data_IF_622964999428
#
_entry.id   IF_622964999428
#
_cell.length_a   1.000
_cell.length_b   1.000
_cell.length_c   1.000
_cell.angle_alpha   90.00
_cell.angle_beta   90.00
_cell.angle_gamma   90.00
#
_symmetry.space_group_name_H-M   'P 1'
#
loop_
_entity.id
_entity.type
_entity.pdbx_description
1 polymer ?
#
# COMPACT_ATOMS: atom_id res chain seq x y z
N UNK A 1 19.75 -7.08 35.32
CA UNK A 1 19.22 -7.62 33.38
C UNK A 1 20.82 -8.34 32.85
N UNK A 2 20.66 -9.19 32.49
CA UNK A 2 21.69 -9.87 31.75
C UNK A 2 20.87 -9.41 29.98
N UNK A 3 22.01 -9.16 29.38
CA UNK A 3 22.63 -8.70 28.12
C UNK A 3 21.77 -9.25 26.91
N UNK A 4 20.88 -9.46 26.32
CA UNK A 4 20.41 -9.95 25.22
C UNK A 4 21.65 -10.61 24.54
N UNK A 5 22.04 -12.03 24.43
CA UNK A 5 22.81 -12.88 24.17
C UNK A 5 22.27 -12.84 22.15
N UNK A 6 21.26 -12.29 21.30
CA UNK A 6 20.94 -12.08 20.35
C UNK A 6 20.95 -10.96 19.95
N UNK A 7 21.51 -10.30 19.16
CA UNK A 7 21.44 -9.48 18.12
C UNK A 7 20.13 -9.07 17.73
N UNK A 8 18.87 -10.02 17.18
CA UNK A 8 17.79 -9.38 17.00
C UNK A 8 17.24 -9.32 18.25
N UNK A 9 17.20 -9.53 19.61
CA UNK A 9 16.78 -8.70 20.57
C UNK A 9 16.64 -7.14 20.88
N UNK A 10 17.94 -7.12 20.29
CA UNK A 10 18.00 -5.19 20.86
C UNK A 10 17.04 -4.68 20.17
N UNK A 11 16.65 -3.44 20.33
CA UNK A 11 15.56 -2.93 19.78
C UNK A 11 16.34 -1.69 18.93
N UNK A 12 17.55 -1.90 18.68
CA UNK A 12 18.93 -1.00 17.37
C UNK A 12 18.63 -2.05 16.17
N UNK A 13 18.39 -3.47 16.50
CA UNK A 13 18.37 -4.40 15.41
C UNK A 13 16.90 -4.30 14.80
N UNK A 14 15.86 -3.50 15.21
CA UNK A 14 14.90 -3.86 14.14
C UNK A 14 15.29 -1.71 13.13
N UNK A 15 15.41 -1.31 13.90
CA UNK A 15 16.26 -0.03 12.95
C UNK A 15 17.24 -0.21 12.00
N UNK A 16 17.96 -1.49 12.05
CA UNK A 16 19.02 -1.77 10.88
C UNK A 16 18.44 -2.40 10.09
N UNK A 17 17.53 -3.47 10.39
CA UNK A 17 16.91 -4.32 9.52
C UNK A 17 16.43 -3.36 8.62
N UNK A 18 15.18 -2.47 8.61
CA UNK A 18 14.57 -1.44 8.36
C UNK A 18 15.02 -0.41 7.57
N UNK A 19 16.26 -0.54 7.59
CA UNK A 19 16.93 0.51 6.78
C UNK A 19 17.69 -0.54 5.80
N UNK A 20 18.00 -1.57 5.85
CA UNK A 20 18.66 -2.26 5.22
C UNK A 20 17.45 -2.98 4.07
N UNK A 21 16.15 -3.42 4.25
CA UNK A 21 15.19 -3.61 3.90
C UNK A 21 14.87 -2.60 3.07
N UNK A 22 14.88 -1.31 3.78
CA UNK A 22 14.16 -0.24 2.36
C UNK A 22 14.98 -0.26 1.44
N UNK A 23 16.53 -0.33 1.87
CA UNK A 23 17.62 0.30 1.07
C UNK A 23 17.26 -0.97 -0.21
N UNK A 24 17.26 -2.11 0.20
CA UNK A 24 17.52 -2.82 -0.81
C UNK A 24 16.47 -2.78 -1.41
N UNK A 25 15.11 -2.84 -1.04
CA UNK A 25 14.02 -2.94 -1.91
C UNK A 25 13.72 -1.40 -2.65
N UNK A 26 14.75 -0.24 -2.55
CA UNK A 26 14.94 0.90 -3.03
C UNK A 26 15.92 0.45 -4.33
N UNK A 27 16.49 0.17 -4.36
CA UNK A 27 17.97 -0.39 -5.07
C UNK A 27 17.21 -1.14 -6.22
N UNK A 28 17.15 -2.54 -5.53
CA UNK A 28 15.88 -3.65 -6.43
C UNK A 28 14.72 -2.73 -7.23
N UNK A 29 14.61 -2.43 -6.61
CA UNK A 29 12.72 -1.26 -7.48
C UNK A 29 13.23 -0.64 -8.86
N UNK A 30 14.49 0.20 -8.28
CA UNK A 30 14.89 1.06 -9.56
C UNK A 30 15.33 0.46 -10.55
N UNK A 31 16.34 -0.77 -10.23
CA UNK A 31 16.63 -1.54 -11.16
C UNK A 31 15.54 -2.21 -12.14
N UNK A 32 14.37 -2.97 -11.82
CA UNK A 32 13.46 -3.57 -11.95
C UNK A 32 12.21 -2.85 -12.68
N UNK A 33 11.89 -1.75 -12.29
CA UNK A 33 11.60 -0.32 -13.17
C UNK A 33 12.27 -0.08 -14.12
N UNK A 34 13.42 0.11 -13.91
CA UNK A 34 13.88 0.30 -15.20
C UNK A 34 13.97 -0.67 -16.46
N UNK A 35 14.34 -2.21 -16.06
CA UNK A 35 14.05 -3.13 -16.92
C UNK A 35 12.85 -3.44 -17.62
N UNK A 36 11.50 -2.82 -16.72
CA UNK A 36 10.21 -3.42 -16.77
C UNK A 36 9.57 -2.25 -17.82
N UNK A 37 10.40 -0.50 -17.37
CA UNK A 37 10.09 0.52 -18.62
C UNK A 37 10.70 0.95 -19.34
N UNK A 38 11.74 -0.19 -19.69
CA UNK A 38 12.98 0.71 -21.13
C UNK A 38 12.30 1.14 -22.23
N UNK A 39 11.78 0.43 -22.72
CA UNK A 39 10.93 -0.17 -24.12
C UNK A 39 10.02 0.54 -23.85
N UNK A 40 8.84 0.51 -22.95
CA UNK A 40 7.67 1.46 -22.84
C UNK A 40 8.13 3.55 -23.03
N UNK A 41 9.39 3.51 -21.95
CA UNK A 41 9.80 4.98 -21.63
C UNK A 41 10.54 5.04 -23.18
N UNK A 42 10.95 4.51 -23.93
CA UNK A 42 12.00 4.80 -25.13
C UNK A 42 10.81 5.10 -26.60
N UNK A 43 9.78 4.12 -26.18
CA UNK A 43 8.38 4.64 -27.00
C UNK A 43 7.77 5.66 -27.44
N UNK A 44 7.35 5.90 -25.61
CA UNK A 44 6.73 6.91 -25.71
C UNK A 44 7.26 8.31 -25.74
N UNK A 45 8.60 8.39 -25.15
CA UNK A 45 9.60 9.81 -25.07
C UNK A 45 10.69 9.83 -25.82
N UNK A 46 11.24 8.74 -26.36
CA UNK A 46 12.54 8.56 -27.08
C UNK A 46 13.39 8.29 -26.25
N UNK A 47 13.42 8.23 -25.12
CA UNK A 47 14.39 7.90 -24.17
C UNK A 47 13.93 6.91 -23.17
N UNK A 48 14.71 5.87 -22.56
CA UNK A 48 14.16 4.60 -21.89
C UNK A 48 14.70 4.79 -20.33
N UNK A 49 15.27 6.03 -20.09
CA UNK A 49 15.35 6.33 -18.88
C UNK A 49 14.18 7.10 -18.30
N UNK A 50 13.38 7.36 -19.24
CA UNK A 50 12.86 9.00 -18.56
C UNK A 50 11.66 8.33 -17.54
N UNK A 51 11.18 7.58 -17.51
CA UNK A 51 10.32 6.87 -16.30
C UNK A 51 11.38 5.73 -15.23
N UNK A 52 12.13 5.44 -14.93
CA UNK A 52 13.18 5.50 -14.00
C UNK A 52 13.59 6.79 -13.22
N UNK A 53 14.22 7.45 -14.47
CA UNK A 53 14.33 9.00 -13.80
C UNK A 53 13.08 9.91 -13.08
N UNK A 54 12.11 9.89 -13.44
CA UNK A 54 10.97 10.22 -12.66
C UNK A 54 10.58 9.50 -11.17
N UNK A 55 11.09 7.87 -11.35
CA UNK A 55 10.91 7.27 -10.21
C UNK A 55 11.89 7.68 -8.57
N UNK A 56 13.28 7.66 -9.33
CA UNK A 56 14.84 8.25 -8.56
C UNK A 56 14.38 9.59 -8.11
N UNK A 57 13.91 10.17 -8.71
CA UNK A 57 13.59 11.62 -8.35
C UNK A 57 12.37 11.65 -7.47
N UNK A 58 11.52 11.30 -7.09
CA UNK A 58 10.16 11.18 -6.36
C UNK A 58 11.14 9.61 -4.99
N UNK A 59 12.15 9.18 -5.38
CA UNK A 59 12.68 8.44 -4.06
C UNK A 59 13.74 8.97 -3.44
N UNK A 60 14.93 10.43 -4.44
CA UNK A 60 15.03 11.20 -3.07
C UNK A 60 14.29 11.78 -2.58
N UNK A 61 13.48 12.55 -3.28
CA UNK A 61 12.46 13.42 -2.69
C UNK A 61 11.65 12.58 -1.10
N UNK A 62 11.44 11.41 -1.76
CA UNK A 62 10.69 10.32 -0.03
C UNK A 62 11.55 10.28 1.13
N UNK A 63 13.26 9.86 0.19
CA UNK A 63 14.21 9.99 1.33
C UNK A 63 14.46 11.23 2.67
N UNK A 64 14.89 12.49 1.56
CA UNK A 64 14.74 13.82 1.98
C UNK A 64 13.49 13.76 3.42
N UNK A 65 12.25 13.59 2.44
CA UNK A 65 10.93 13.92 3.50
C UNK A 65 11.18 12.71 4.22
N UNK A 66 11.45 11.73 4.10
CA UNK A 66 11.43 11.02 5.50
C UNK A 66 12.68 11.20 6.76
N UNK A 67 13.58 11.98 5.97
CA UNK A 67 15.05 12.27 7.06
C UNK A 67 14.21 13.41 7.95
N UNK A 68 13.56 14.62 7.26
CA UNK A 68 13.02 15.54 7.88
C UNK A 68 11.83 15.07 8.72
N UNK A 69 11.36 14.26 8.59
CA UNK A 69 10.00 13.75 9.50
C UNK A 69 11.03 13.16 10.72
N UNK A 70 11.84 12.52 10.58
CA UNK A 70 12.63 11.64 11.86
C UNK A 70 13.04 12.85 13.11
N UNK A 71 13.42 14.08 12.39
CA UNK A 71 13.74 15.15 13.12
C UNK A 71 12.34 15.59 13.96
N UNK A 72 11.00 15.75 13.60
CA UNK A 72 9.81 16.10 14.10
C UNK A 72 9.66 15.21 15.38
N UNK A 73 9.18 15.73 16.71
CA UNK A 73 8.59 14.91 17.81
C UNK A 73 7.49 14.56 17.45
N UNK A 74 7.46 13.10 18.24
CA UNK A 74 6.12 12.77 18.21
C UNK A 74 4.81 13.46 18.83
N UNK A 75 5.01 14.26 19.41
CA UNK A 75 4.24 15.73 20.41
C UNK A 75 3.52 16.14 18.60
N UNK A 76 4.34 16.79 18.17
CA UNK A 76 3.74 17.59 16.57
C UNK A 76 2.90 16.84 15.94
N UNK A 77 3.48 15.13 15.12
CA UNK A 77 2.10 14.75 14.62
C UNK A 77 0.99 14.20 15.25
N UNK A 78 0.88 14.19 16.26
CA UNK A 78 -0.55 14.28 17.55
C UNK A 78 -0.86 15.60 17.48
N UNK A 79 -0.63 16.82 17.25
CA UNK A 79 -1.26 18.01 17.33
C UNK A 79 -1.69 18.42 15.96
N UNK A 80 -0.84 17.86 14.50
CA UNK A 80 -1.43 17.53 13.48
C UNK A 80 -2.50 17.01 12.92
N UNK A 81 -2.31 16.01 13.80
CA UNK A 81 -3.06 14.51 13.72
C UNK A 81 -4.74 14.95 12.99
N UNK A 82 -5.68 16.00 13.32
CA UNK A 82 -6.78 16.56 13.51
C UNK A 82 -6.89 17.51 11.84
N UNK A 83 -5.45 18.05 11.84
CA UNK A 83 -5.52 18.81 10.18
C UNK A 83 -4.88 17.59 9.17
N UNK A 84 -4.32 16.25 9.68
CA UNK A 84 -4.12 15.26 8.87
C UNK A 84 -5.65 14.64 8.00
N UNK A 85 -6.28 14.37 8.50
CA UNK A 85 -7.81 13.61 8.12
C UNK A 85 -8.21 14.82 7.57
N UNK A 86 -8.05 16.31 7.40
CA UNK A 86 -9.15 17.20 6.90
C UNK A 86 -8.03 17.30 5.28
N UNK A 87 -7.30 17.20 5.93
CA UNK A 87 -5.79 17.55 4.62
C UNK A 87 -6.18 16.04 3.59
N UNK A 88 -6.37 15.13 4.51
CA UNK A 88 -6.61 13.86 3.19
C UNK A 88 -8.40 13.87 2.84
N UNK A 89 -9.26 14.72 3.58
CA UNK A 89 -10.32 14.65 2.84
C UNK A 89 -10.90 15.75 1.71
N UNK A 90 -9.55 16.77 1.94
CA UNK A 90 -9.31 18.06 0.68
C UNK A 90 -8.86 17.35 -0.15
N UNK A 91 -7.83 16.38 -0.10
CA UNK A 91 -6.75 16.09 -1.14
C UNK A 91 -8.04 14.82 -1.94
N UNK A 92 -8.43 14.17 -1.27
CA UNK A 92 -9.56 13.15 -1.93
C UNK A 92 -10.75 13.93 -3.07
N UNK A 93 -10.36 14.83 -2.48
CA UNK A 93 -11.94 15.82 -3.36
C UNK A 93 -11.39 16.48 -4.45
N UNK A 94 -9.91 16.75 -4.24
CA UNK A 94 -9.58 17.26 -5.46
C UNK A 94 -9.60 16.54 -7.47
N UNK A 95 -9.92 15.51 -7.64
CA UNK A 95 -9.90 14.51 -8.50
C UNK A 95 -11.38 14.86 -8.92
N UNK A 96 -12.17 14.85 -7.26
CA UNK A 96 -13.86 15.46 -8.40
C UNK A 96 -14.11 16.58 -8.89
N UNK A 97 -13.15 17.74 -8.70
CA UNK A 97 -13.07 18.91 -9.17
C UNK A 97 -13.05 19.48 -10.73
N UNK A 98 -13.91 19.86 -11.41
CA UNK A 98 -13.65 20.13 -12.93
C UNK A 98 -12.20 20.71 -13.66
N UNK A 99 -11.64 19.85 -14.35
CA UNK A 99 -10.44 20.58 -14.66
C UNK A 99 -8.87 19.55 -13.81
N UNK A 100 -9.09 19.08 -12.47
CA UNK A 100 -8.10 18.74 -11.86
C UNK A 100 -7.98 17.23 -12.12
N UNK A 101 -8.99 16.48 -12.26
CA UNK A 101 -9.41 15.01 -12.32
C UNK A 101 -9.23 14.08 -13.34
N UNK A 102 -7.94 13.23 -13.68
CA UNK A 102 -7.90 12.03 -14.36
C UNK A 102 -8.45 11.31 -14.64
N UNK A 103 -9.40 10.73 -15.48
CA UNK A 103 -10.30 9.42 -15.26
C UNK A 103 -9.78 8.29 -16.39
N UNK A 104 -9.06 7.07 -15.43
CA UNK A 104 -8.46 6.56 -15.74
C UNK A 104 -9.39 4.68 -15.93
N UNK A 105 -9.91 4.01 -16.95
CA UNK A 105 -10.15 2.84 -16.88
C UNK A 105 -11.83 3.24 -15.90
N UNK A 106 -12.86 4.18 -16.23
CA UNK A 106 -14.03 4.37 -15.72
C UNK A 106 -13.74 5.42 -14.19
N UNK A 107 -12.64 5.24 -13.79
CA UNK A 107 -12.47 5.46 -11.63
C UNK A 107 -11.89 7.42 -11.72
N UNK A 108 -12.07 8.33 -10.96
CA UNK A 108 -11.51 9.01 -11.32
C UNK A 108 -10.99 9.59 -9.99
N UNK A 109 -9.88 9.53 -9.93
CA UNK A 109 -9.13 9.14 -8.60
C UNK A 109 -7.70 9.56 -8.85
N UNK A 110 -7.47 10.02 -10.17
CA UNK A 110 -5.96 10.35 -10.07
C UNK A 110 -5.97 12.15 -10.80
N UNK A 111 -4.69 13.00 -9.95
CA UNK A 111 -4.66 14.27 -10.70
C UNK A 111 -3.25 14.31 -11.53
N UNK A 112 -3.52 15.44 -12.43
CA UNK A 112 -2.42 15.75 -12.80
C UNK A 112 -1.67 17.28 -12.61
N UNK A 113 -0.64 17.42 -11.93
CA UNK A 113 -0.13 18.30 -11.53
C UNK A 113 1.74 18.86 -12.51
N UNK A 114 1.72 19.49 -12.91
CA UNK A 114 3.17 19.38 -13.38
C UNK A 114 3.51 18.41 -14.61
N UNK A 115 2.22 17.72 -15.29
CA UNK A 115 2.80 16.57 -16.12
C UNK A 115 2.75 15.05 -15.43
N UNK A 116 3.14 15.50 -13.70
CA UNK A 116 3.04 14.17 -12.87
C UNK A 116 2.07 13.52 -12.30
N UNK A 117 1.50 11.95 -12.59
CA UNK A 117 0.23 11.69 -12.49
C UNK A 117 0.33 11.48 -10.80
N UNK A 118 -0.59 11.50 -9.59
CA UNK A 118 -0.80 11.45 -8.50
C UNK A 118 -2.15 10.69 -8.49
N UNK A 119 -1.76 10.09 -7.13
CA UNK A 119 -3.00 9.47 -6.61
C UNK A 119 -3.17 10.07 -5.22
N UNK A 120 -4.39 10.94 -4.69
CA UNK A 120 -4.83 11.40 -3.69
C UNK A 120 -5.17 10.13 -2.30
N UNK A 121 -5.45 9.05 -2.63
CA UNK A 121 -5.71 7.93 -1.55
C UNK A 121 -4.52 7.75 -1.26
N UNK A 122 -3.17 7.69 -1.29
CA UNK A 122 -2.14 7.10 -1.48
C UNK A 122 -1.62 8.25 -0.46
N UNK A 123 -1.56 9.17 -0.07
CA UNK A 123 -1.56 10.08 0.85
C UNK A 123 -2.97 10.53 1.93
N UNK A 124 -4.22 9.97 1.59
CA UNK A 124 -5.07 9.92 2.28
C UNK A 124 -4.64 8.79 3.23
N UNK A 125 -4.36 7.88 2.66
CA UNK A 125 -3.81 6.58 3.55
C UNK A 125 -2.90 7.10 5.08
N UNK A 126 -2.20 8.12 4.66
CA UNK A 126 -1.37 8.16 5.77
C UNK A 126 -1.93 9.44 6.54
N UNK A 127 -2.61 10.17 6.30
CA UNK A 127 -3.02 10.79 7.00
C UNK A 127 -4.11 10.70 8.00
N UNK A 128 -4.88 9.69 7.49
CA UNK A 128 -5.96 8.70 8.17
C UNK A 128 -5.23 7.69 9.29
N UNK A 129 -4.19 7.44 9.10
CA UNK A 129 -3.58 6.52 9.75
C UNK A 129 -2.92 7.50 11.14
N UNK A 130 -2.40 8.26 11.02
CA UNK A 130 -2.03 10.06 11.93
C UNK A 130 -3.01 10.05 12.67
N UNK A 131 -3.92 10.07 12.29
CA UNK A 131 -5.80 10.41 12.80
C UNK A 131 -5.69 9.26 13.61
N UNK A 132 -5.96 8.10 13.00
CA UNK A 132 -6.77 7.02 14.02
C UNK A 132 -5.36 6.82 14.95
N UNK A 133 -4.66 7.10 14.74
CA UNK A 133 -3.46 6.97 16.19
C UNK A 133 -3.65 8.34 17.14
N UNK A 134 -3.70 9.19 16.82
CA UNK A 134 -3.94 10.15 18.22
C UNK A 134 -5.39 10.17 18.67
N UNK A 135 -6.82 9.79 18.08
CA UNK A 135 -8.01 9.24 18.34
C UNK A 135 -7.55 8.49 19.50
N UNK A 136 -7.09 7.53 18.77
CA UNK A 136 -6.43 5.77 20.34
C UNK A 136 -5.96 6.68 21.01
N UNK A 137 -5.48 7.31 21.08
CA UNK A 137 -3.52 7.67 22.56
C UNK A 137 -4.98 8.51 22.88
N UNK A 138 -6.07 9.50 22.54
CA UNK A 138 -7.07 10.08 23.35
C UNK A 138 -8.02 8.85 23.65
N UNK A 139 -8.21 8.13 23.57
CA UNK A 139 -9.09 7.13 23.91
C UNK A 139 -8.42 6.47 24.99
N UNK A 140 -7.60 6.19 24.79
CA UNK A 140 -6.43 5.56 25.99
C UNK A 140 -6.18 6.31 27.55
N UNK A 141 -6.13 8.25 27.30
CA UNK A 141 -5.74 8.72 27.99
C UNK A 141 -7.26 8.86 28.84
N UNK A 142 -8.18 9.04 28.18
CA UNK A 142 -9.89 8.80 28.55
C UNK A 142 -10.10 8.26 29.69
N UNK A 143 -9.73 7.06 29.36
CA UNK A 143 -9.82 5.69 29.51
C UNK A 143 -8.65 5.38 31.02
N UNK A 144 -7.64 6.02 31.82
CA UNK A 144 -6.47 6.11 32.35
C UNK A 144 -7.04 6.85 33.46
N UNK A 145 -8.35 7.90 32.87
CA UNK A 145 -8.33 8.97 33.93
C UNK A 145 -10.14 8.39 34.37
N UNK A 146 -10.32 7.30 34.17
CA UNK A 146 -11.60 7.18 34.10
C UNK A 146 -12.97 7.20 33.70
N UNK A 147 -12.68 7.82 32.81
CA UNK A 147 -13.83 8.48 31.36
C UNK A 147 -13.80 7.41 30.70
N UNK A 148 -15.21 7.27 30.66
CA UNK A 148 -16.24 6.20 29.34
C UNK A 148 -15.95 6.55 28.23
N UNK A 149 -15.09 6.00 27.12
CA UNK A 149 -15.02 6.21 25.96
C UNK A 149 -15.28 5.08 24.69
N UNK A 150 -15.68 5.51 23.64
CA UNK A 150 -16.11 4.25 23.13
C UNK A 150 -15.36 4.65 21.56
N UNK A 151 -14.49 3.15 21.60
CA UNK A 151 -13.65 3.19 20.19
C UNK A 151 -14.62 3.42 18.87
N UNK A 152 -15.62 3.01 18.57
CA UNK A 152 -16.37 3.24 17.31
C UNK A 152 -16.63 4.20 17.25
N UNK A 153 -17.61 5.22 18.39
CA UNK A 153 -18.08 6.13 18.33
C UNK A 153 -16.31 7.09 17.79
N UNK A 154 -15.75 7.11 18.46
CA UNK A 154 -14.22 8.31 18.31
C UNK A 154 -14.10 8.14 16.63
N UNK A 155 -13.31 6.56 16.47
CA UNK A 155 -13.20 6.77 14.99
C UNK A 155 -13.77 6.30 13.79
N UNK A 156 -15.41 5.68 14.56
CA UNK A 156 -16.03 5.47 12.87
C UNK A 156 -16.20 6.98 11.72
N UNK A 157 -16.97 7.43 12.52
CA UNK A 157 -16.74 8.89 11.77
C UNK A 157 -15.86 9.35 10.71
N UNK A 158 -14.99 9.27 10.80
CA UNK A 158 -13.78 9.59 10.24
C UNK A 158 -13.38 8.73 9.28
N UNK A 159 -13.22 7.05 9.54
CA UNK A 159 -13.53 6.24 8.91
C UNK A 159 -14.86 6.20 7.66
N UNK A 160 -15.41 6.10 7.99
CA UNK A 160 -16.61 6.38 6.94
C UNK A 160 -16.65 7.45 6.07
N UNK A 161 -16.13 9.05 5.95
CA UNK A 161 -15.76 10.27 5.61
C UNK A 161 -14.68 9.92 4.19
N UNK A 162 -13.79 9.25 4.63
CA UNK A 162 -12.60 8.90 3.90
C UNK A 162 -13.56 7.78 3.20
N UNK A 163 -13.85 6.71 3.57
CA UNK A 163 -14.32 5.61 2.72
C UNK A 163 -15.14 6.31 1.67
N UNK A 164 -16.49 7.16 2.16
CA UNK A 164 -17.09 7.64 0.96
C UNK A 164 -16.46 8.97 0.05
N UNK A 165 -15.64 9.57 0.41
CA UNK A 165 -14.57 10.02 -0.56
C UNK A 165 -14.21 9.19 -2.07
N UNK A 166 -13.32 8.30 -1.36
CA UNK A 166 -12.58 6.96 -1.99
C UNK A 166 -13.64 6.66 -2.66
N UNK A 167 -14.96 5.94 -2.58
CA UNK A 167 -15.76 5.39 -3.67
C UNK A 167 -16.48 6.54 -4.00
N UNK A 168 -16.26 8.01 -3.72
CA UNK A 168 -17.29 8.86 -4.74
C UNK A 168 -16.05 8.68 -6.25
N UNK A 169 -14.67 8.54 -5.76
CA UNK A 169 -13.94 8.41 -6.88
C UNK A 169 -13.64 7.10 -7.85
N UNK A 170 -14.71 5.65 -7.24
CA UNK A 170 -15.63 4.69 -7.62
C UNK A 170 -14.18 3.58 -7.61
N UNK A 171 -13.09 4.00 -6.61
CA UNK A 171 -11.96 3.35 -6.46
C UNK A 171 -12.32 2.14 -5.35
N UNK A 172 -12.92 1.05 -5.40
CA UNK A 172 -13.13 -0.09 -4.92
C UNK A 172 -12.03 -0.44 -3.86
N UNK A 173 -10.92 -0.47 -4.59
CA UNK A 173 -9.55 -1.33 -4.30
C UNK A 173 -9.08 -0.59 -3.63
N UNK A 174 -8.81 0.72 -3.53
CA UNK A 174 -8.64 1.54 -2.48
C UNK A 174 -9.29 1.68 -1.14
N UNK A 175 -10.67 1.49 -1.06
CA UNK A 175 -11.68 1.50 -0.30
C UNK A 175 -11.37 -0.17 0.68
N UNK A 176 -10.96 -1.00 0.15
CA UNK A 176 -10.85 -2.47 0.68
C UNK A 176 -9.58 -2.03 1.38
N UNK A 177 -8.32 -1.83 0.94
CA UNK A 177 -6.67 -1.34 1.44
C UNK A 177 -7.47 -0.59 2.77
N UNK A 178 -7.80 0.76 2.84
CA UNK A 178 -8.25 1.53 4.36
C UNK A 178 -8.71 0.97 5.16
N UNK A 179 -9.87 0.20 4.62
CA UNK A 179 -10.91 -0.91 5.47
C UNK A 179 -9.99 -2.26 6.40
N UNK A 180 -8.80 -2.55 5.69
CA UNK A 180 -8.26 -3.42 6.09
C UNK A 180 -7.16 -2.44 6.71
N UNK A 181 -6.79 -2.01 6.83
CA UNK A 181 -5.55 -0.85 7.56
C UNK A 181 -6.54 -0.27 8.81
N UNK A 182 -7.96 -0.24 8.65
CA UNK A 182 -8.74 0.37 9.99
C UNK A 182 -8.88 -1.00 10.79
N UNK A 183 -9.27 -2.02 9.77
CA UNK A 183 -9.46 -3.18 11.06
C UNK A 183 -8.06 -3.48 11.66
N UNK A 184 -6.70 -3.65 11.03
CA UNK A 184 -5.35 -4.02 11.61
C UNK A 184 -5.04 -2.93 12.72
N UNK A 185 -5.76 -1.59 12.77
CA UNK A 185 -5.48 -0.97 13.51
C UNK A 185 -6.28 -0.65 15.03
N UNK A 186 -7.41 -1.02 14.68
CA UNK A 186 -8.73 -2.00 15.71
C UNK A 186 -8.41 -3.24 16.66
N UNK A 187 -7.89 -4.19 16.13
CA UNK A 187 -6.93 -5.38 16.31
C UNK A 187 -5.81 -5.15 16.99
N UNK A 188 -5.09 -4.32 17.06
CA UNK A 188 -3.73 -3.46 17.34
C UNK A 188 -4.38 -2.90 19.00
N UNK A 189 -5.52 -1.95 18.83
CA UNK A 189 -6.21 -1.41 19.33
C UNK A 189 -6.73 -2.13 20.72
N UNK A 190 -6.76 -3.52 20.21
CA UNK A 190 -7.26 -4.18 21.28
C UNK A 190 -8.85 -4.57 21.52
N UNK A 191 -9.32 -4.54 20.55
CA UNK A 191 -10.58 -4.76 20.05
C UNK A 191 -11.13 -6.04 20.09
N UNK A 192 -12.10 -6.22 20.74
CA UNK A 192 -12.76 -8.03 20.66
C UNK A 192 -12.55 -8.50 19.02
N UNK A 193 -12.23 -9.67 19.23
CA UNK A 193 -12.55 -10.27 17.80
C UNK A 193 -13.44 -10.65 16.83
N UNK A 194 -14.56 -10.92 18.26
CA UNK A 194 -16.33 -10.64 18.10
C UNK A 194 -16.69 -9.67 17.40
N UNK A 195 -16.17 -8.37 17.84
CA UNK A 195 -17.03 -7.11 17.32
C UNK A 195 -16.20 -6.84 15.46
N UNK A 196 -14.90 -7.47 15.72
CA UNK A 196 -13.89 -7.06 14.63
C UNK A 196 -14.69 -8.03 13.55
N UNK A 197 -14.92 -9.50 13.56
CA UNK A 197 -15.61 -10.12 13.14
C UNK A 197 -17.09 -9.93 12.35
N UNK A 198 -17.60 -8.93 13.28
CA UNK A 198 -18.78 -8.35 12.62
C UNK A 198 -18.75 -7.66 12.08
N UNK A 199 -17.95 -6.34 12.02
CA UNK A 199 -17.36 -5.69 11.14
C UNK A 199 -17.25 -5.78 9.58
N UNK A 200 -16.35 -7.17 9.59
CA UNK A 200 -15.37 -7.67 8.69
C UNK A 200 -17.15 -8.09 7.68
N UNK A 201 -17.71 -9.01 8.44
CA UNK A 201 -18.91 -9.20 7.89
C UNK A 201 -19.79 -8.48 7.04
N UNK A 202 -19.89 -7.76 7.57
CA UNK A 202 -21.05 -6.03 7.18
C UNK A 202 -20.35 -5.18 6.11
N UNK A 203 -18.69 -5.38 6.19
CA UNK A 203 -18.18 -4.82 5.05
C UNK A 203 -17.88 -5.44 4.56
N UNK A 204 -17.49 -7.04 4.06
CA UNK A 204 -17.53 -8.21 2.69
C UNK A 204 -18.88 -8.04 2.65
N UNK A 205 -20.12 -7.84 3.22
CA UNK A 205 -20.87 -8.10 2.48
C UNK A 205 -21.34 -6.86 1.54
N UNK A 206 -21.05 -5.69 1.99
CA UNK A 206 -21.30 -4.29 1.23
C UNK A 206 -20.19 -4.32 -0.08
N UNK A 207 -18.72 -5.01 0.31
CA UNK A 207 -18.28 -5.25 -0.55
C UNK A 207 -19.00 -6.09 -2.01
N UNK A 208 -19.29 -7.59 -1.50
CA UNK A 208 -19.92 -8.47 -2.18
C UNK A 208 -21.23 -7.69 -3.13
N UNK A 209 -21.59 -7.21 -2.54
CA UNK A 209 -23.11 -6.27 -3.39
C UNK A 209 -22.45 -5.39 -4.60
N UNK A 210 -21.49 -4.30 -3.84
CA UNK A 210 -20.99 -3.81 -4.93
C UNK A 210 -20.17 -4.35 -6.07
N UNK A 211 -19.58 -5.40 -6.05
CA UNK A 211 -19.07 -6.67 -7.06
C UNK A 211 -20.17 -6.90 -7.66
N UNK A 212 -21.03 -7.81 -7.05
CA UNK A 212 -22.20 -8.10 -7.66
C UNK A 212 -23.05 -7.33 -8.69
N UNK A 213 -23.25 -5.99 -8.16
CA UNK A 213 -23.90 -5.24 -8.88
C UNK A 213 -23.61 -4.87 -10.48
N UNK A 214 -22.09 -4.78 -10.46
CA UNK A 214 -21.36 -4.03 -11.10
C UNK A 214 -20.45 -5.08 -12.32
N UNK A 215 -21.58 -5.88 -13.67
CA UNK A 215 -20.25 -6.53 -14.50
C UNK A 215 -19.17 -6.27 -14.62
N UNK A 216 -18.47 -5.35 -14.57
CA UNK A 216 -16.84 -5.19 -14.97
C UNK A 216 -16.15 -5.75 -13.66
N UNK A 217 -16.81 -5.64 -12.38
CA UNK A 217 -15.97 -5.93 -10.95
C UNK A 217 -16.20 -7.31 -10.84
N UNK A 218 -17.39 -8.35 -11.42
CA UNK A 218 -17.43 -8.98 -11.31
C UNK A 218 -16.77 -10.30 -12.47
N UNK A 219 -16.60 -10.00 -13.51
CA UNK A 219 -15.65 -10.56 -14.20
C UNK A 219 -14.62 -10.41 -14.13
N UNK A 220 -14.01 -9.54 -13.55
CA UNK A 220 -12.32 -9.39 -12.86
C UNK A 220 -12.43 -10.27 -11.49
N UNK A 221 -13.80 -10.22 -10.91
CA UNK A 221 -12.99 -11.28 -9.84
C UNK A 221 -12.91 -12.66 -10.19
N UNK A 222 -14.00 -13.23 -11.61
CA UNK A 222 -14.04 -14.65 -12.03
C UNK A 222 -12.65 -14.51 -12.31
N UNK A 223 -12.20 -13.94 -13.37
CA UNK A 223 -11.02 -13.63 -14.33
C UNK A 223 -9.59 -14.17 -13.26
N UNK A 224 -9.92 -13.34 -11.93
CA UNK A 224 -8.83 -13.87 -11.05
C UNK A 224 -8.89 -15.31 -10.46
N UNK A 225 -9.95 -15.91 -10.49
CA UNK A 225 -9.91 -17.32 -10.32
C UNK A 225 -9.68 -18.37 -11.23
N UNK A 226 -9.56 -17.73 -12.51
CA UNK A 226 -9.63 -18.70 -13.61
C UNK A 226 -9.47 -17.76 -15.07
N UNK A 227 -8.29 -17.52 -15.08
CA UNK A 227 -7.23 -16.32 -15.56
C UNK A 227 -7.53 -16.41 -17.44
N UNK A 228 -7.59 -17.94 -17.09
CA UNK A 228 -7.22 -18.57 -18.79
C UNK A 228 -8.71 -19.15 -19.26
N UNK A 229 -9.63 -19.12 -18.33
CA UNK A 229 -10.47 -19.82 -19.37
C UNK A 229 -10.79 -18.48 -20.49
N UNK A 230 -11.87 -19.29 -21.63
CA UNK A 230 -11.88 -18.91 -22.61
C UNK A 230 -12.76 -17.51 -22.82
N UNK A 231 -13.69 -17.26 -21.72
CA UNK A 231 -14.40 -16.21 -21.49
C UNK A 231 -14.03 -14.99 -20.95
N UNK A 232 -12.42 -15.60 -20.12
CA UNK A 232 -12.09 -13.66 -19.70
C UNK A 232 -10.61 -13.48 -19.98
N UNK A 233 -10.39 -14.51 -21.04
CA UNK A 233 -8.68 -14.78 -20.94
C UNK A 233 -8.16 -13.53 -22.29
N UNK A 234 -9.68 -13.26 -22.85
CA UNK A 234 -9.06 -11.83 -24.16
C UNK A 234 -9.85 -10.74 -23.44
N UNK A 235 -9.81 -10.51 -22.31
CA UNK A 235 -10.57 -9.08 -21.58
C UNK A 235 -9.63 -8.90 -20.19
N UNK A 236 -10.80 -9.51 -19.27
CA UNK A 236 -10.29 -9.41 -17.53
C UNK A 236 -9.09 -10.16 -16.95
N UNK A 237 -9.17 -11.23 -17.76
CA UNK A 237 -8.24 -12.14 -17.30
C UNK A 237 -6.53 -12.16 -18.51
N UNK A 238 -6.55 -11.71 -19.29
CA UNK A 238 -4.96 -10.68 -20.11
C UNK A 238 -4.21 -10.38 -19.25
N UNK A 239 -4.33 -9.68 -18.23
CA UNK A 239 -3.03 -9.54 -17.87
C UNK A 239 -2.93 -10.32 -16.16
N UNK A 240 -3.92 -11.29 -15.51
CA UNK A 240 -3.45 -12.30 -14.43
C UNK A 240 -2.94 -12.93 -15.32
N UNK A 241 -3.61 -13.75 -16.39
CA UNK A 241 -2.59 -14.81 -17.37
C UNK A 241 -1.40 -14.69 -17.43
N UNK A 242 -1.11 -13.63 -17.88
CA UNK A 242 0.37 -12.96 -18.34
C UNK A 242 1.00 -12.53 -17.33
N UNK A 243 0.67 -12.70 -16.25
CA UNK A 243 1.45 -12.19 -14.74
C UNK A 243 1.84 -13.88 -14.42
N UNK A 244 0.79 -14.68 -14.36
CA UNK A 244 1.04 -16.11 -14.17
C UNK A 244 2.23 -16.62 -14.80
N UNK A 245 2.11 -16.33 -16.34
CA UNK A 245 3.36 -17.17 -17.47
C UNK A 245 4.43 -16.10 -17.11
N UNK A 246 4.46 -15.28 -16.62
CA UNK A 246 5.78 -14.16 -16.77
C UNK A 246 6.53 -14.81 -15.24
N UNK A 247 5.80 -15.38 -14.16
CA UNK A 247 6.14 -16.09 -12.84
C UNK A 247 6.72 -17.39 -13.23
N UNK A 248 5.98 -18.15 -13.98
CA UNK A 248 5.87 -19.50 -14.50
C UNK A 248 7.46 -19.30 -15.64
N UNK A 249 7.71 -18.73 -16.54
CA UNK A 249 9.12 -18.83 -17.19
C UNK A 249 9.78 -18.81 -16.59
N UNK A 250 10.48 -17.96 -15.44
CA UNK A 250 11.53 -17.65 -15.03
C UNK A 250 12.39 -18.55 -14.22
N UNK A 251 11.40 -19.86 -14.09
CA UNK A 251 11.79 -20.75 -13.62
C UNK A 251 12.54 -20.65 -12.17
N UNK A 252 14.09 -21.25 -11.60
CA UNK A 252 14.85 -20.88 -9.94
C UNK A 252 15.56 -19.90 -10.54
N UNK A 253 16.54 -19.70 -11.16
CA UNK A 253 16.92 -18.48 -11.35
C UNK A 253 16.58 -17.37 -12.68
N UNK A 254 15.56 -17.30 -13.05
CA UNK A 254 15.08 -16.24 -14.37
C UNK A 254 15.54 -16.58 -15.25
N UNK A 255 15.31 -15.79 -16.43
CA UNK A 255 16.17 -16.09 -17.43
C UNK A 255 17.20 -14.48 -18.00
N UNK A 256 17.60 -14.05 -16.76
CA UNK A 256 18.14 -13.27 -16.95
C UNK A 256 17.49 -11.59 -16.78
N UNK A 257 18.64 -10.73 -16.52
CA UNK A 257 17.47 -8.99 -16.22
C UNK A 257 17.51 -8.54 -17.87
N UNK A 258 16.65 -7.73 -17.95
CA UNK A 258 16.33 -7.01 -19.07
C UNK A 258 16.14 -8.03 -19.81
N UNK A 259 15.69 -9.52 -19.90
CA UNK A 259 15.13 -10.41 -20.68
C UNK A 259 13.32 -10.77 -20.96
N UNK A 260 13.07 -10.15 -19.78
CA UNK A 260 11.21 -10.46 -19.77
C UNK A 260 10.63 -9.73 -21.33
N UNK A 261 9.82 -10.87 -21.39
CA UNK A 261 8.78 -10.91 -22.58
C UNK A 261 8.00 -10.33 -22.52
N UNK A 262 7.27 -9.71 -20.93
CA UNK A 262 6.04 -9.33 -20.79
C UNK A 262 6.01 -7.70 -21.18
N UNK A 263 7.20 -7.30 -20.88
CA UNK A 263 7.61 -5.92 -21.17
C UNK A 263 7.26 -5.46 -22.48
N UNK A 264 7.18 -5.85 -23.33
CA UNK A 264 7.00 -5.95 -24.99
C UNK A 264 5.51 -5.42 -25.07
N UNK A 265 5.11 -4.91 -24.42
CA UNK A 265 3.42 -4.75 -24.33
C UNK A 265 2.04 -5.65 -23.91
N UNK A 266 2.72 -7.03 -23.76
CA UNK A 266 1.85 -7.97 -23.64
C UNK A 266 1.14 -8.11 -22.54
N UNK A 267 1.76 -7.33 -21.34
CA UNK A 267 1.26 -6.89 -19.77
C UNK A 267 1.42 -5.48 -19.95
N UNK A 268 0.35 -4.69 -19.80
CA UNK A 268 -0.03 -3.56 -19.43
C UNK A 268 0.73 -3.22 -17.88
N UNK A 269 1.53 -1.76 -17.73
CA UNK A 269 1.48 -1.93 -16.60
C UNK A 269 2.44 -2.77 -15.72
N UNK A 270 3.34 -3.47 -16.57
CA UNK A 270 4.53 -4.32 -16.11
C UNK A 270 5.67 -3.68 -15.43
N UNK A 271 5.88 -2.15 -15.19
CA UNK A 271 6.87 -1.64 -14.75
C UNK A 271 5.88 -1.15 -13.04
N UNK A 272 4.67 -1.30 -12.80
CA UNK A 272 3.53 -0.85 -11.69
C UNK A 272 3.14 -2.20 -11.08
N UNK A 273 2.03 -2.14 -11.29
CA UNK A 273 1.30 -3.03 -10.76
C UNK A 273 1.26 -4.78 -10.92
N UNK A 274 2.33 -4.61 -11.54
CA UNK A 274 2.81 -6.34 -12.61
C UNK A 274 4.19 -6.27 -12.32
N UNK A 275 5.05 -5.83 -11.72
CA UNK A 275 6.47 -5.47 -11.51
C UNK A 275 7.15 -7.09 -10.97
N UNK A 276 6.13 -7.40 -9.72
CA UNK A 276 6.55 -8.84 -9.32
C UNK A 276 6.83 -9.87 -10.81
N UNK A 277 5.87 -9.75 -11.36
CA UNK A 277 5.83 -10.73 -12.54
C UNK A 277 7.17 -10.78 -13.42
N UNK A 278 7.59 -9.51 -13.22
CA UNK A 278 9.04 -9.51 -14.30
C UNK A 278 10.10 -10.10 -13.36
N UNK A 279 9.77 -9.45 -12.11
CA UNK A 279 10.86 -10.22 -10.82
C UNK A 279 10.89 -11.27 -11.35
N UNK A 280 9.91 -12.43 -10.99
CA UNK A 280 10.07 -13.11 -11.69
C UNK A 280 10.21 -14.18 -12.87
N UNK A 281 9.63 -13.74 -14.03
CA UNK A 281 10.50 -13.96 -14.89
C UNK A 281 11.94 -13.57 -14.94
N UNK A 282 12.69 -12.29 -14.82
CA UNK A 282 13.76 -11.95 -15.02
C UNK A 282 15.06 -12.44 -13.63
N UNK A 283 14.45 -12.69 -12.78
CA UNK A 283 15.07 -12.90 -11.44
C UNK A 283 14.80 -14.92 -11.11
N UNK A 284 13.90 -15.32 -11.52
CA UNK A 284 13.52 -16.71 -10.95
C UNK A 284 12.85 -16.40 -9.44
N UNK A 285 12.57 -17.71 -9.61
CA UNK A 285 11.86 -18.36 -7.87
C UNK A 285 13.05 -17.44 -6.34
N UNK A 286 14.24 -17.35 -6.78
CA UNK A 286 15.03 -17.07 -6.12
C UNK A 286 14.82 -15.67 -5.60
N UNK A 287 14.61 -14.60 -7.07
CA UNK A 287 14.77 -13.29 -6.81
C UNK A 287 13.25 -12.74 -6.16
N UNK A 288 12.19 -14.09 -6.74
CA UNK A 288 10.92 -13.17 -5.90
C UNK A 288 10.65 -13.69 -4.27
N UNK A 289 11.14 -14.54 -4.46
CA UNK A 289 11.60 -15.14 -2.48
C UNK A 289 12.48 -14.23 -1.96
N UNK A 290 13.32 -13.39 -2.61
CA UNK A 290 14.11 -12.39 -1.85
C UNK A 290 13.44 -11.15 -1.39
N UNK A 291 12.81 -10.94 -2.32
CA UNK A 291 11.95 -9.53 -2.48
C UNK A 291 11.13 -9.65 -1.04
N UNK A 292 10.21 -10.93 -1.57
CA UNK A 292 9.17 -12.16 -0.25
C UNK A 292 9.74 -11.63 0.99
N UNK A 293 11.15 -11.85 1.37
CA UNK A 293 11.78 -12.14 2.54
C UNK A 293 12.44 -10.67 3.05
N UNK A 294 12.94 -10.10 2.52
CA UNK A 294 12.49 -7.94 2.24
C UNK A 294 11.48 -7.51 2.81
N UNK A 295 10.22 -7.71 2.52
CA UNK A 295 9.13 -7.37 2.78
C UNK A 295 8.41 -8.10 4.21
N UNK A 296 8.83 -8.90 4.35
CA UNK A 296 8.58 -10.05 5.66
C UNK A 296 9.22 -9.29 6.64
N UNK A 297 10.87 -9.55 6.47
CA UNK A 297 11.61 -8.57 7.52
C UNK A 297 10.95 -7.36 7.58
N UNK A 298 10.79 -6.65 7.09
CA UNK A 298 10.66 -5.00 6.89
C UNK A 298 8.99 -4.93 8.14
N UNK A 299 8.25 -5.44 7.44
CA UNK A 299 6.91 -5.62 8.14
C UNK A 299 6.76 -6.20 9.11
N UNK A 300 7.82 -7.18 10.02
CA UNK A 300 7.96 -7.69 11.07
C UNK A 300 8.90 -6.23 11.53
N UNK A 301 9.74 -5.81 11.58
CA UNK A 301 10.95 -4.82 11.93
C UNK A 301 9.34 -3.54 12.69
N UNK A 302 8.75 -3.36 11.72
CA UNK A 302 7.73 -1.97 11.84
C UNK A 302 6.80 -2.56 12.84
N UNK A 303 6.47 -4.00 13.12
CA UNK A 303 4.84 -3.89 14.48
C UNK A 303 6.38 -4.58 15.45
N UNK A 304 7.28 -4.97 15.54
CA UNK A 304 8.06 -4.92 16.44
C UNK A 304 8.95 -3.76 17.22
N UNK A 305 8.74 -2.89 16.04
CA UNK A 305 8.82 -1.36 16.56
C UNK A 305 7.53 -0.62 17.33
N UNK A 306 6.59 -1.18 16.64
CA UNK A 306 5.46 -0.72 17.44
C UNK A 306 5.00 -1.21 18.92
N UNK A 307 5.57 -2.79 19.10
CA UNK A 307 5.40 -3.02 20.38
C UNK A 307 6.02 -2.81 21.31
N UNK A 308 7.41 -1.63 20.85
CA UNK A 308 8.20 -1.35 21.45
C UNK A 308 8.38 0.23 21.89
N UNK A 309 7.12 0.89 21.15
CA UNK A 309 6.93 2.32 21.32
C UNK A 309 6.20 2.68 23.08
N UNK A 310 7.26 4.17 22.98
CA UNK A 310 7.08 4.59 24.47
C UNK A 310 5.69 5.22 24.52
N UNK A 311 4.99 5.39 23.70
CA UNK A 311 3.50 6.60 23.72
C UNK A 311 2.32 5.44 22.95
N UNK A 312 1.58 5.01 23.33
CA UNK A 312 0.26 4.84 22.57
C UNK A 312 -0.18 5.21 20.88
N UNK A 313 0.22 6.63 20.99
CA UNK A 313 0.13 7.17 19.53
C UNK A 313 1.60 6.51 18.65
N UNK A 314 2.98 7.19 18.90
CA UNK A 314 3.46 5.99 18.36
C UNK A 314 3.42 4.56 18.15
N UNK A 315 2.98 3.88 19.28
CA UNK A 315 2.29 2.46 19.06
C UNK A 315 1.11 2.28 17.74
N UNK A 316 -0.02 3.06 17.96
CA UNK A 316 -0.81 2.84 16.95
C UNK A 316 -0.70 3.41 15.29
N UNK A 317 0.38 4.66 15.15
CA UNK A 317 1.00 5.00 13.86
C UNK A 317 1.70 3.90 12.75
N UNK A 318 2.88 3.64 14.21
CA UNK A 318 3.58 2.84 13.70
C UNK A 318 2.88 1.47 12.95
N UNK A 319 2.03 0.49 13.79
CA UNK A 319 1.13 -0.36 13.70
C UNK A 319 0.72 -0.21 12.30
N UNK A 320 -0.12 0.95 12.36
CA UNK A 320 -0.91 1.35 10.83
C UNK A 320 -0.10 1.52 10.01
N UNK A 321 1.10 1.86 9.88
CA UNK A 321 1.82 1.81 8.67
C UNK A 321 2.39 0.64 8.54
N UNK A 322 2.81 -0.33 9.68
CA UNK A 322 2.59 -1.56 9.18
C UNK A 322 1.54 -2.53 9.09
N UNK A 323 0.44 -2.48 9.02
CA UNK A 323 -1.19 -2.97 8.66
C UNK A 323 -0.94 -3.01 6.88
N UNK A 324 -0.46 -1.08 6.96
CA UNK A 324 -0.47 -0.65 5.41
C UNK A 324 0.33 -0.99 4.12
N UNK A 325 1.47 -1.56 4.69
CA UNK A 325 2.49 -2.50 3.70
C UNK A 325 1.98 -3.61 3.77
N UNK A 326 1.93 -4.39 5.06
CA UNK A 326 0.95 -5.54 4.90
C UNK A 326 -0.19 -5.75 3.64
N UNK A 327 -1.02 -4.96 3.78
CA UNK A 327 -2.06 -5.20 3.26
C UNK A 327 -1.89 -4.52 1.65
N UNK A 328 -1.02 -3.73 1.39
CA UNK A 328 -0.57 -3.35 0.00
C UNK A 328 0.25 -4.64 -0.35
N UNK A 329 1.28 -4.98 0.27
CA UNK A 329 1.70 -6.41 -0.35
C UNK A 329 1.22 -7.21 -0.82
N UNK A 330 0.14 -8.06 -0.10
CA UNK A 330 -0.87 -8.87 -0.20
C UNK A 330 -1.67 -8.96 -1.74
N UNK A 331 -2.28 -7.59 -1.95
CA UNK A 331 -2.93 -7.07 -2.47
C UNK A 331 -2.02 -7.11 -4.11
N UNK A 332 -0.37 -6.58 -4.09
CA UNK A 332 -0.10 -6.63 -5.30
C UNK A 332 0.78 -7.91 -5.41
N UNK A 333 0.66 -8.41 -4.98
CA UNK A 333 1.33 -9.82 -5.12
C UNK A 333 0.10 -10.73 -5.18
N UNK A 334 -0.98 -11.11 -4.91
CA UNK A 334 -1.92 -11.76 -4.77
C UNK A 334 -2.92 -10.98 -5.87
#
# INVERSE_FOLDING_TARGET
MAKPKNFLAKPEASYYLILIAVTALSILGLLMVLSASAVRSLYETGNSFSIVGRQAFFLILALLLGYLSMKLKAKLWDRIAPLSLMASCVVLLLPQLPGFGKTVNGNTNWIVIAGFTIQPSEFAKMGFIIWCASRLWQHDQRIAQGIKSNIWISLTPGFLLVEALIYKGRDLGTAVVVALIFAGILFIAGVPIKELSVAGALGGLVVAVLVITHKNRLNRFFALLDPFSVQYYKGAGWQPAHSLMGLASGGLFGIGLGASRQKWGTLAEAHTDFIFSVIGEELGLLGTLAVLLLFAGLILSIFKVALGASTSFEKYATAGIGCWFSMQLTLNIG
#
